data_IF_492889797784
#
_entry.id   IF_492889797784
#
_cell.length_a   1.000
_cell.length_b   1.000
_cell.length_c   1.000
_cell.angle_alpha   90.00
_cell.angle_beta   90.00
_cell.angle_gamma   90.00
#
_symmetry.space_group_name_H-M   'P 1'
#
loop_
_entity.id
_entity.type
_entity.pdbx_description
1 polymer ?
#
# COMPACT_ATOMS: atom_id res chain seq x y z
N UNK A 1 -3.54 80.60 -8.75
CA UNK A 1 -4.28 79.37 -9.42
C UNK A 1 -5.58 79.96 -9.87
N UNK A 2 -5.83 79.63 -11.05
CA UNK A 2 -6.95 80.33 -11.37
C UNK A 2 -8.17 79.51 -11.38
N UNK A 3 -9.39 79.63 -11.10
CA UNK A 3 -10.25 78.52 -10.60
C UNK A 3 -10.70 77.90 -11.52
N UNK A 4 -10.47 77.84 -12.63
CA UNK A 4 -10.51 76.98 -14.27
C UNK A 4 -9.70 75.87 -13.78
N UNK A 5 -8.63 76.03 -13.43
CA UNK A 5 -7.33 75.22 -13.03
C UNK A 5 -7.55 74.22 -11.92
N UNK A 6 -8.07 75.24 -10.94
CA UNK A 6 -8.19 74.37 -9.54
C UNK A 6 -9.52 73.64 -9.66
N UNK A 7 -10.44 73.98 -11.00
CA UNK A 7 -11.54 72.97 -11.09
C UNK A 7 -11.37 71.64 -11.71
N UNK A 8 -10.24 71.55 -13.08
CA UNK A 8 -9.45 70.89 -13.27
C UNK A 8 -8.67 69.93 -12.66
N UNK A 9 -7.94 70.12 -11.45
CA UNK A 9 -7.51 69.53 -10.91
C UNK A 9 -8.49 68.74 -10.46
N UNK A 10 -9.68 68.90 -9.13
CA UNK A 10 -10.88 68.58 -8.45
C UNK A 10 -11.16 67.07 -9.11
N UNK A 11 -11.44 67.91 -10.46
CA UNK A 11 -11.96 66.46 -11.67
C UNK A 11 -10.92 65.20 -11.51
N UNK A 12 -9.92 65.54 -11.77
CA UNK A 12 -8.47 64.69 -12.24
C UNK A 12 -8.61 63.92 -10.75
N UNK A 13 -8.69 64.66 -9.56
CA UNK A 13 -8.50 64.09 -8.04
C UNK A 13 -9.76 63.47 -8.16
N UNK A 14 -10.61 63.45 -8.14
CA UNK A 14 -12.45 62.54 -8.50
C UNK A 14 -12.18 61.70 -9.13
N UNK A 15 -11.50 61.81 -10.19
CA UNK A 15 -10.98 60.87 -11.20
C UNK A 15 -10.36 59.49 -10.58
N UNK A 16 -9.30 59.90 -9.80
CA UNK A 16 -8.12 59.22 -9.41
C UNK A 16 -8.87 58.16 -8.48
N UNK A 17 -9.64 58.92 -7.84
CA UNK A 17 -10.33 58.35 -6.49
C UNK A 17 -11.28 57.45 -6.80
N UNK A 18 -11.96 57.23 -7.43
CA UNK A 18 -13.02 56.74 -8.33
C UNK A 18 -12.01 55.50 -8.65
N UNK A 19 -11.29 55.34 -9.68
CA UNK A 19 -10.33 55.07 -10.54
C UNK A 19 -10.03 53.64 -8.81
N UNK A 20 -9.29 53.82 -7.62
CA UNK A 20 -9.01 53.75 -6.54
C UNK A 20 -9.81 53.04 -6.31
N UNK A 21 -10.90 53.10 -5.53
CA UNK A 21 -11.95 52.43 -4.97
C UNK A 21 -12.51 50.80 -5.66
N UNK A 22 -12.40 51.32 -7.37
CA UNK A 22 -13.19 50.10 -8.14
C UNK A 22 -11.84 49.31 -8.42
N UNK A 23 -11.08 49.85 -7.81
CA UNK A 23 -9.61 48.30 -7.58
C UNK A 23 -9.54 48.19 -6.67
N UNK A 24 -9.82 48.77 -5.39
CA UNK A 24 -9.83 48.18 -3.77
C UNK A 24 -11.04 47.33 -3.77
N UNK A 25 -12.00 47.41 -4.63
CA UNK A 25 -13.15 46.43 -4.40
C UNK A 25 -12.95 44.89 -5.19
N UNK A 26 -12.30 45.65 -6.59
CA UNK A 26 -11.97 44.33 -6.96
C UNK A 26 -10.75 43.27 -6.54
N UNK A 27 -9.47 44.11 -5.51
CA UNK A 27 -8.60 43.41 -4.60
C UNK A 27 -9.42 42.88 -3.92
N UNK A 28 -10.05 43.16 -3.41
CA UNK A 28 -11.06 42.44 -1.80
C UNK A 28 -12.01 41.54 -2.59
N UNK A 29 -12.31 41.19 -3.42
CA UNK A 29 -13.29 40.62 -4.04
C UNK A 29 -11.86 39.45 -4.62
N UNK A 30 -10.89 39.55 -5.05
CA UNK A 30 -10.06 38.59 -5.56
C UNK A 30 -9.35 38.12 -4.55
N UNK A 31 -9.33 38.69 -3.09
CA UNK A 31 -8.58 38.42 -1.63
C UNK A 31 -9.68 37.19 -1.12
N UNK A 32 -11.02 37.68 -1.83
CA UNK A 32 -11.56 36.53 -0.83
C UNK A 32 -11.80 35.50 -1.85
N UNK A 33 -12.12 35.53 -3.27
CA UNK A 33 -11.87 33.96 -3.57
C UNK A 33 -10.48 33.44 -3.30
N UNK A 34 -9.50 33.67 -3.26
CA UNK A 34 -8.19 33.59 -3.03
C UNK A 34 -8.19 32.80 -1.57
N UNK A 35 -8.61 33.39 -0.80
CA UNK A 35 -9.57 32.96 0.89
C UNK A 35 -10.19 31.37 0.60
N UNK A 36 -11.21 31.74 0.36
CA UNK A 36 -11.93 30.32 0.04
C UNK A 36 -11.21 29.16 -0.52
N UNK A 37 -10.29 29.53 -1.90
CA UNK A 37 -9.67 28.72 -2.36
C UNK A 37 -8.24 27.66 -1.67
N UNK A 38 -7.67 28.60 -0.85
CA UNK A 38 -7.04 28.16 0.32
C UNK A 38 -7.55 27.64 1.52
N UNK A 39 -8.88 27.99 1.83
CA UNK A 39 -9.76 27.30 2.85
C UNK A 39 -10.22 25.89 2.09
N UNK A 40 -10.48 25.63 1.06
CA UNK A 40 -11.18 24.67 0.18
C UNK A 40 -9.64 23.54 -0.32
N UNK A 41 -8.89 24.39 -0.48
CA UNK A 41 -7.44 23.68 -0.91
C UNK A 41 -6.92 22.57 0.62
N UNK A 42 -6.79 23.56 1.74
CA UNK A 42 -6.55 22.65 3.16
C UNK A 42 -7.10 21.68 2.88
N UNK A 43 -8.62 21.81 3.27
CA UNK A 43 -9.54 20.86 3.83
C UNK A 43 -9.12 19.61 2.49
N UNK A 44 -9.02 19.86 1.15
CA UNK A 44 -8.42 18.61 0.29
C UNK A 44 -7.40 18.19 0.88
N UNK A 45 -6.56 18.78 1.39
CA UNK A 45 -5.21 18.07 1.73
C UNK A 45 -5.47 17.46 3.37
N UNK A 46 -6.22 18.04 3.68
CA UNK A 46 -6.27 17.49 5.41
C UNK A 46 -7.30 15.89 4.79
N UNK A 47 -8.12 15.87 4.13
CA UNK A 47 -8.66 14.63 3.63
C UNK A 47 -7.88 13.49 2.96
N UNK A 48 -6.60 14.06 1.76
CA UNK A 48 -6.14 13.14 1.86
C UNK A 48 -4.76 12.70 2.16
N UNK A 49 -4.31 13.60 3.26
CA UNK A 49 -3.51 12.92 4.32
C UNK A 49 -4.14 11.77 5.51
N UNK A 50 -5.46 12.32 5.66
CA UNK A 50 -6.35 11.21 6.50
C UNK A 50 -5.87 9.61 4.94
N UNK A 51 -6.47 9.92 4.22
CA UNK A 51 -6.50 8.95 3.72
C UNK A 51 -5.11 8.01 3.05
N UNK A 52 -4.28 8.76 3.05
CA UNK A 52 -3.05 8.20 3.20
C UNK A 52 -2.22 7.49 4.55
N UNK A 53 -2.58 7.80 5.44
CA UNK A 53 -2.26 7.52 7.07
C UNK A 53 -3.01 6.05 6.89
N UNK A 54 -4.89 6.05 6.49
CA UNK A 54 -5.32 5.09 6.22
C UNK A 54 -4.78 3.63 5.61
N UNK A 55 -4.73 4.30 4.87
CA UNK A 55 -4.22 2.99 3.69
C UNK A 55 -2.86 2.51 4.40
N UNK A 56 -1.66 3.43 4.35
CA UNK A 56 -0.43 2.79 5.33
C UNK A 56 -0.90 1.95 6.57
N UNK A 57 -1.58 2.15 7.31
CA UNK A 57 -2.26 1.38 8.44
C UNK A 57 -2.69 -0.35 7.88
N UNK A 58 -3.66 0.24 6.89
CA UNK A 58 -4.55 -1.59 5.70
C UNK A 58 -3.11 -2.16 5.29
N UNK A 59 -1.67 -1.43 4.82
CA UNK A 59 -1.04 -1.80 3.99
C UNK A 59 -0.04 -3.03 5.67
N UNK A 60 0.31 -2.25 6.88
CA UNK A 60 0.92 -2.81 7.64
C UNK A 60 0.30 -3.88 8.12
N UNK A 61 -1.33 -3.95 8.59
CA UNK A 61 -1.98 -5.01 8.69
C UNK A 61 -1.78 -5.91 7.36
N UNK A 62 -2.20 -5.89 6.51
CA UNK A 62 -2.17 -6.80 5.57
C UNK A 62 -0.59 -7.30 5.37
N UNK A 63 0.01 -6.54 5.61
CA UNK A 63 1.78 -7.10 5.59
C UNK A 63 1.90 -8.24 6.46
N UNK A 64 1.49 -7.42 8.02
CA UNK A 64 1.29 -8.71 9.16
C UNK A 64 0.96 -10.19 8.72
N UNK A 65 -0.29 -10.15 8.27
CA UNK A 65 -1.02 -10.94 8.02
C UNK A 65 -0.62 -11.84 7.03
N UNK A 66 0.20 -11.31 6.16
CA UNK A 66 0.81 -12.18 4.91
C UNK A 66 2.12 -12.94 5.49
N UNK A 67 3.09 -12.29 6.15
CA UNK A 67 4.01 -12.72 6.83
C UNK A 67 3.47 -14.08 7.95
N UNK A 68 2.43 -13.86 8.53
CA UNK A 68 1.92 -14.72 9.50
C UNK A 68 1.76 -15.85 9.00
N UNK A 69 0.47 -15.85 7.66
CA UNK A 69 0.16 -16.39 6.54
C UNK A 69 1.34 -17.52 6.23
N UNK A 70 2.41 -16.61 5.47
CA UNK A 70 3.79 -17.58 5.27
C UNK A 70 4.86 -18.47 6.39
N UNK A 71 4.82 -17.93 7.63
CA UNK A 71 5.06 -18.24 8.76
C UNK A 71 4.26 -19.68 8.76
N UNK A 72 2.80 -19.99 8.48
CA UNK A 72 2.23 -20.66 8.65
C UNK A 72 2.16 -22.16 7.88
N UNK A 73 2.58 -21.73 6.57
CA UNK A 73 2.70 -22.15 5.06
C UNK A 73 4.42 -23.35 5.83
N UNK A 74 5.31 -22.86 6.08
CA UNK A 74 6.09 -23.14 5.93
C UNK A 74 6.49 -23.76 7.51
N UNK A 75 6.01 -23.50 8.67
CA UNK A 75 5.49 -24.63 9.18
C UNK A 75 5.02 -25.65 9.15
N UNK A 76 3.46 -26.02 8.06
CA UNK A 76 3.31 -27.41 7.85
C UNK A 76 3.85 -27.68 6.99
N UNK A 77 4.74 -26.67 6.23
CA UNK A 77 5.57 -27.64 5.20
C UNK A 77 6.69 -28.32 5.97
N UNK A 78 7.33 -27.99 7.01
CA UNK A 78 8.00 -28.87 7.63
C UNK A 78 7.90 -30.09 7.95
N UNK A 79 6.28 -29.64 9.15
CA UNK A 79 5.32 -31.11 9.75
C UNK A 79 5.02 -31.75 8.41
N UNK A 80 5.00 -31.28 7.22
CA UNK A 80 4.68 -33.00 6.03
C UNK A 80 6.22 -33.67 5.87
N UNK A 81 6.59 -32.60 5.86
CA UNK A 81 8.29 -33.39 5.01
C UNK A 81 8.93 -34.09 6.27
N UNK A 82 8.70 -33.88 7.32
CA UNK A 82 8.77 -34.71 8.29
C UNK A 82 8.32 -36.10 8.88
N UNK A 83 6.96 -35.76 8.79
CA UNK A 83 5.82 -37.22 8.90
C UNK A 83 6.38 -37.99 7.75
N UNK A 84 6.34 -37.39 5.82
CA UNK A 84 6.93 -37.70 5.07
C UNK A 84 8.13 -38.83 4.81
N UNK A 85 8.65 -38.28 5.80
CA UNK A 85 10.30 -39.09 5.66
C UNK A 85 10.28 -39.61 6.95
N UNK A 86 9.56 -40.18 7.62
CA UNK A 86 8.82 -41.04 8.51
C UNK A 86 8.31 -42.13 8.31
N UNK A 87 7.35 -41.84 7.26
CA UNK A 87 6.48 -42.73 6.42
C UNK A 87 7.62 -43.75 5.73
N UNK A 88 8.60 -42.61 4.95
CA UNK A 88 9.59 -43.14 4.20
C UNK A 88 10.80 -44.39 4.81
N UNK A 89 11.09 -44.14 6.05
CA UNK A 89 12.16 -45.11 7.08
C UNK A 89 11.14 -46.33 7.04
N UNK A 90 9.89 -45.95 7.94
CA UNK A 90 9.14 -47.21 7.90
C UNK A 90 8.86 -47.84 7.00
N UNK A 91 8.72 -47.67 5.21
CA UNK A 91 8.55 -48.28 3.86
C UNK A 91 10.00 -49.21 3.80
N UNK A 92 11.44 -48.60 4.21
CA UNK A 92 12.21 -48.49 3.72
C UNK A 92 12.79 -49.40 4.79
N UNK A 93 12.33 -50.22 6.32
CA UNK A 93 12.75 -50.76 6.90
C UNK A 93 11.44 -52.07 7.06
N UNK A 94 10.41 -52.01 6.28
CA UNK A 94 10.04 -53.15 5.64
C UNK A 94 10.57 -53.59 4.90
N UNK A 95 10.70 -53.41 3.95
CA UNK A 95 11.71 -53.73 2.54
C UNK A 95 12.51 -54.25 2.81
N UNK A 96 13.75 -53.70 3.95
CA UNK A 96 14.31 -54.70 4.10
C UNK A 96 14.64 -55.74 5.36
N UNK A 97 13.02 -55.75 5.92
CA UNK A 97 12.97 -57.26 6.85
C UNK A 97 12.35 -57.85 6.43
N UNK A 98 11.65 -57.63 5.03
CA UNK A 98 9.97 -58.57 4.91
C UNK A 98 10.44 -58.66 3.16
N UNK A 99 10.28 -60.06 2.80
CA UNK A 99 9.99 -60.29 1.12
C UNK A 99 9.37 -60.17 0.63
N UNK A 100 8.12 -59.23 1.29
CA UNK A 100 6.80 -58.69 0.99
C UNK A 100 6.34 -57.96 -0.24
N UNK A 101 6.49 -58.43 -1.83
CA UNK A 101 5.94 -57.11 -2.75
C UNK A 101 6.91 -56.08 -2.77
N UNK A 102 8.55 -56.21 -2.71
CA UNK A 102 9.55 -54.98 -2.57
C UNK A 102 9.26 -54.19 -3.82
N UNK A 103 8.74 -54.58 -5.08
CA UNK A 103 8.33 -53.53 -6.00
C UNK A 103 7.06 -52.36 -5.92
N UNK A 104 5.95 -53.10 -5.14
CA UNK A 104 5.05 -51.69 -5.00
C UNK A 104 5.56 -50.91 -3.96
N UNK A 105 6.28 -51.15 -3.13
CA UNK A 105 6.96 -50.79 -1.83
C UNK A 105 7.93 -49.78 -2.14
N UNK A 106 8.63 -50.35 -3.16
CA UNK A 106 9.70 -49.33 -4.27
C UNK A 106 8.84 -47.83 -5.43
N UNK A 107 8.33 -48.26 -5.67
CA UNK A 107 7.31 -47.34 -6.09
C UNK A 107 6.61 -46.40 -5.32
N UNK A 108 6.24 -46.84 -4.30
CA UNK A 108 5.81 -45.89 -2.96
C UNK A 108 6.93 -45.20 -2.20
N UNK A 109 8.00 -45.67 -2.18
CA UNK A 109 9.10 -45.08 -1.67
C UNK A 109 9.74 -44.09 -2.73
N UNK A 110 9.55 -44.20 -4.23
CA UNK A 110 10.50 -43.39 -4.75
C UNK A 110 8.69 -42.00 -4.93
N UNK A 111 7.63 -42.64 -4.85
CA UNK A 111 6.68 -41.23 -5.01
C UNK A 111 6.98 -40.36 -4.22
N UNK A 112 6.93 -40.95 -2.54
CA UNK A 112 7.31 -40.39 -1.43
C UNK A 112 8.51 -39.36 -1.80
N UNK A 113 9.50 -39.64 -2.02
CA UNK A 113 10.63 -38.67 -2.17
C UNK A 113 10.53 -38.04 -3.23
N UNK A 114 10.09 -37.96 -4.06
CA UNK A 114 9.45 -37.31 -4.73
C UNK A 114 8.49 -36.06 -4.46
N UNK A 115 8.02 -36.40 -3.99
CA UNK A 115 6.99 -35.28 -2.92
C UNK A 115 7.90 -34.64 -1.93
N UNK A 116 8.77 -35.19 -1.38
CA UNK A 116 9.65 -34.48 -0.45
C UNK A 116 10.81 -33.57 -0.81
N UNK A 117 10.70 -33.75 -2.44
CA UNK A 117 11.80 -32.80 -3.26
C UNK A 117 11.31 -31.58 -3.73
N UNK A 118 9.54 -32.28 -4.00
CA UNK A 118 8.67 -31.15 -4.56
C UNK A 118 8.47 -30.25 -3.35
N UNK A 119 8.07 -30.40 -2.03
CA UNK A 119 7.78 -29.91 -0.61
C UNK A 119 9.34 -28.80 -0.26
N UNK A 120 10.49 -29.49 -0.22
CA UNK A 120 12.11 -28.48 -0.32
C UNK A 120 12.05 -27.71 -1.74
N UNK A 121 11.82 -28.01 -2.72
CA UNK A 121 12.04 -27.00 -3.68
C UNK A 121 10.86 -25.84 -3.36
N UNK A 122 9.80 -25.88 -2.63
CA UNK A 122 8.58 -25.53 -2.51
C UNK A 122 8.92 -23.84 -1.31
N UNK A 123 9.45 -24.61 -0.29
CA UNK A 123 10.20 -24.11 0.88
C UNK A 123 11.21 -23.26 0.13
N UNK A 124 12.17 -23.60 -0.52
CA UNK A 124 13.08 -22.54 -1.22
C UNK A 124 12.31 -21.15 -2.01
N UNK A 125 11.86 -21.51 -2.72
CA UNK A 125 10.62 -20.42 -3.38
C UNK A 125 10.11 -19.36 -2.81
N UNK A 126 9.46 -20.11 -1.14
CA UNK A 126 9.08 -19.31 0.08
C UNK A 126 9.85 -18.15 0.80
N UNK A 127 11.15 -19.08 1.17
CA UNK A 127 12.19 -18.16 1.50
C UNK A 127 12.87 -17.21 0.19
#
# INVERSE_FOLDING_TARGET
MDNKELLEQLKKCLSICDNLKAEKEELIQQLEEEKQTNEQLSKTLVEANNAVVETIDVLGKTNNSIMEFKEGVLNYQAYVTVSLDNMYKKVNSIIENEEVRKEDLSKFKDEVENVIKELEELNKELS
#
